data_IF_737356880916
#
_entry.id   IF_737356880916
#
_cell.length_a   1.000
_cell.length_b   1.000
_cell.length_c   1.000
_cell.angle_alpha   90.00
_cell.angle_beta   90.00
_cell.angle_gamma   90.00
#
_symmetry.space_group_name_H-M   'P 1'
#
loop_
_entity.id
_entity.type
_entity.pdbx_description
1 polymer ?
#
# COMPACT_ATOMS: atom_id res chain seq x y z
N UNK A 1 5.58 -1.74 -13.49
CA UNK A 1 5.77 -1.74 -14.23
C UNK A 1 6.69 -2.24 -15.44
N UNK A 2 7.56 -3.42 -14.79
CA UNK A 2 8.23 -4.66 -15.49
C UNK A 2 7.32 -5.34 -15.74
N UNK A 3 6.27 -5.74 -15.50
CA UNK A 3 5.40 -6.88 -15.95
C UNK A 3 4.29 -6.57 -17.26
N UNK A 4 4.15 -5.25 -17.10
CA UNK A 4 3.55 -4.81 -18.02
C UNK A 4 4.41 -3.90 -20.01
N UNK A 5 5.87 -3.59 -19.60
CA UNK A 5 6.68 -3.98 -19.98
C UNK A 5 6.77 -4.78 -21.04
N UNK A 6 7.09 -6.13 -19.89
CA UNK A 6 7.46 -7.62 -20.58
C UNK A 6 6.46 -7.82 -22.07
N UNK A 7 4.94 -7.45 -21.17
CA UNK A 7 3.74 -8.30 -21.78
C UNK A 7 4.40 -7.21 -23.38
N UNK A 8 4.43 -5.86 -23.17
CA UNK A 8 4.07 -4.77 -24.52
C UNK A 8 5.17 -4.64 -25.26
N UNK A 9 6.18 -5.87 -24.66
CA UNK A 9 7.40 -6.54 -25.27
C UNK A 9 8.62 -4.86 -25.77
N UNK A 10 8.60 -3.94 -24.68
CA UNK A 10 9.29 -2.40 -24.49
C UNK A 10 10.75 -3.13 -24.12
N UNK A 11 11.64 -2.65 -24.78
CA UNK A 11 13.16 -2.79 -24.28
C UNK A 11 13.53 -1.83 -23.65
N UNK A 12 13.96 -1.75 -22.86
CA UNK A 12 15.13 -1.18 -21.78
C UNK A 12 15.15 0.15 -22.77
N UNK A 13 15.97 0.46 -24.13
CA UNK A 13 16.57 1.12 -25.07
C UNK A 13 15.38 2.33 -25.33
N UNK A 14 14.24 1.44 -25.64
CA UNK A 14 13.16 2.30 -26.22
C UNK A 14 12.78 3.72 -25.19
N UNK A 15 13.54 3.68 -23.73
CA UNK A 15 13.29 4.60 -22.48
C UNK A 15 11.85 4.96 -22.43
N UNK A 16 11.06 4.54 -22.70
CA UNK A 16 8.88 4.77 -22.69
C UNK A 16 8.97 4.79 -21.38
N UNK A 17 8.32 5.95 -21.39
CA UNK A 17 8.10 6.71 -20.03
C UNK A 17 6.94 5.90 -19.27
N UNK A 18 6.87 5.53 -17.97
CA UNK A 18 5.96 4.71 -17.11
C UNK A 18 4.41 5.02 -17.15
N UNK A 19 4.27 6.58 -17.63
CA UNK A 19 2.97 6.77 -17.94
C UNK A 19 2.36 6.56 -19.68
N UNK A 20 2.90 6.55 -20.46
CA UNK A 20 3.10 5.61 -21.72
C UNK A 20 2.52 4.60 -21.56
N UNK A 21 3.50 3.60 -21.23
CA UNK A 21 3.52 2.32 -20.38
C UNK A 21 2.20 1.86 -20.06
N UNK A 22 1.57 2.95 -18.58
CA UNK A 22 0.24 2.34 -18.18
C UNK A 22 -0.93 3.02 -18.99
N UNK A 23 -1.07 4.03 -19.73
CA UNK A 23 -2.32 4.23 -20.62
C UNK A 23 -2.18 2.88 -22.04
N UNK A 24 -1.00 2.48 -22.24
CA UNK A 24 -1.13 1.22 -23.76
C UNK A 24 -1.87 0.12 -23.10
N UNK A 25 -1.69 0.11 -21.30
CA UNK A 25 -2.29 -0.90 -20.87
C UNK A 25 -3.90 -0.27 -20.03
N UNK A 26 -4.35 0.88 -20.67
CA UNK A 26 -5.44 1.06 -20.08
C UNK A 26 -5.57 1.36 -18.53
N UNK A 27 -4.40 1.49 -17.98
CA UNK A 27 -4.29 1.19 -15.93
C UNK A 27 -3.97 2.52 -15.89
N UNK A 28 -4.81 3.42 -14.35
CA UNK A 28 -3.93 4.76 -13.92
C UNK A 28 -2.76 3.89 -13.16
N UNK A 29 -2.08 5.05 -12.46
CA UNK A 29 -1.11 5.18 -11.04
C UNK A 29 -1.90 4.48 -9.86
N UNK A 30 -1.49 3.35 -9.68
CA UNK A 30 -1.79 2.38 -8.35
C UNK A 30 -1.32 2.98 -6.87
N UNK A 31 -0.24 3.32 -7.29
CA UNK A 31 0.71 3.10 -6.09
C UNK A 31 -0.37 3.88 -4.69
N UNK A 32 -0.45 5.02 -4.97
CA UNK A 32 -1.68 5.24 -3.46
C UNK A 32 -2.65 4.96 -3.01
N UNK A 33 -3.38 3.79 -3.88
CA UNK A 33 -4.39 2.95 -3.52
C UNK A 33 -3.35 1.68 -3.30
N UNK A 34 -2.70 1.16 -3.53
CA UNK A 34 -1.82 -0.31 -3.18
C UNK A 34 -1.29 0.48 -1.57
N UNK A 35 -1.17 2.09 -1.33
CA UNK A 35 -0.67 2.33 -0.08
C UNK A 35 -1.29 2.39 0.99
N UNK A 36 -2.32 2.71 0.41
CA UNK A 36 -3.52 2.86 1.17
C UNK A 36 -4.09 1.49 2.00
N UNK A 37 -4.14 0.38 0.91
CA UNK A 37 -4.56 -0.68 1.34
C UNK A 37 -3.71 -1.91 2.06
N UNK A 38 -2.16 -1.39 1.99
CA UNK A 38 -1.50 -2.08 2.83
C UNK A 38 -1.63 -1.55 4.21
N UNK A 39 -1.93 -0.07 4.70
CA UNK A 39 -1.90 0.81 5.43
C UNK A 39 -3.10 -0.05 6.64
N UNK A 40 -4.47 -0.28 6.03
CA UNK A 40 -5.27 -1.10 6.12
C UNK A 40 -5.64 -2.06 6.66
N UNK A 41 -4.78 -2.73 5.71
CA UNK A 41 -4.19 -4.48 6.25
C UNK A 41 -3.30 -4.61 7.32
N UNK A 42 -2.31 -3.64 7.52
CA UNK A 42 -1.59 -3.27 8.92
C UNK A 42 -2.76 -3.00 10.08
N UNK A 43 -3.05 -2.49 9.65
CA UNK A 43 -4.29 -1.40 10.78
C UNK A 43 -5.14 -3.04 11.70
N UNK A 44 -5.73 -3.59 10.33
CA UNK A 44 -6.50 -5.04 10.76
C UNK A 44 -5.75 -5.97 11.06
N UNK A 45 -4.68 -6.26 11.34
CA UNK A 45 -3.54 -6.81 11.84
C UNK A 45 -3.26 -6.55 12.77
N UNK A 46 -2.88 -5.36 13.45
CA UNK A 46 -3.07 -4.32 14.60
C UNK A 46 -4.03 -4.50 15.54
N UNK A 47 -5.52 -4.70 14.84
CA UNK A 47 -6.70 -4.26 15.54
C UNK A 47 -6.74 -5.81 16.07
N UNK A 48 -6.81 -7.07 15.68
CA UNK A 48 -7.14 -8.52 15.85
C UNK A 48 -5.75 -9.24 16.68
N UNK A 49 -4.78 -8.49 17.02
CA UNK A 49 -3.33 -9.43 16.95
C UNK A 49 -3.48 -8.98 18.82
N UNK A 50 -3.80 -9.31 19.95
CA UNK A 50 -2.99 -9.22 21.59
C UNK A 50 -2.28 -8.60 21.51
N UNK A 51 -1.17 -9.34 20.96
CA UNK A 51 0.02 -8.56 21.44
C UNK A 51 0.24 -6.79 20.78
N UNK A 52 -0.91 -6.39 20.40
CA UNK A 52 -1.07 -4.84 19.94
C UNK A 52 -1.77 -3.81 21.02
N UNK A 53 -2.11 -4.61 22.10
CA UNK A 53 -3.02 -4.05 23.17
C UNK A 53 -2.64 -1.97 22.90
N UNK A 54 -1.64 -1.95 23.07
CA UNK A 54 -1.20 -0.71 23.50
C UNK A 54 -1.24 0.39 21.82
N UNK A 55 -0.81 0.04 21.39
CA UNK A 55 -1.50 0.34 19.98
C UNK A 55 -3.38 0.38 19.67
N UNK A 56 -3.67 -0.35 20.03
CA UNK A 56 -5.11 -0.23 19.82
C UNK A 56 -5.63 0.62 21.28
N UNK A 57 -5.34 0.82 22.00
CA UNK A 57 -5.34 2.01 23.13
C UNK A 57 -5.42 3.46 22.46
N UNK A 58 -4.12 3.72 21.63
CA UNK A 58 -4.13 4.42 21.02
C UNK A 58 -4.67 4.95 19.90
N UNK A 59 -4.86 4.21 18.77
CA UNK A 59 -5.72 4.27 18.15
C UNK A 59 -7.17 4.41 17.98
N UNK A 60 -7.41 3.64 19.26
CA UNK A 60 -9.25 4.14 19.69
C UNK A 60 -9.29 5.40 20.74
N UNK A 61 -8.12 6.04 21.05
CA UNK A 61 -8.18 7.52 21.97
C UNK A 61 -8.87 6.75 23.39
N UNK A 62 -8.51 5.54 23.47
CA UNK A 62 -8.95 5.31 25.25
C UNK A 62 -7.75 5.87 26.26
N UNK A 63 -8.11 6.46 27.16
CA UNK A 63 -7.03 6.74 28.49
C UNK A 63 -6.25 5.26 28.63
N UNK A 64 -5.35 5.11 29.15
CA UNK A 64 -4.20 4.39 29.62
C UNK A 64 -4.30 4.75 30.85
N UNK A 65 -5.07 4.30 31.84
CA UNK A 65 -5.31 4.42 33.12
C UNK A 65 -4.22 3.48 33.86
N UNK A 66 -2.66 3.74 33.49
CA UNK A 66 -2.18 3.41 34.53
C UNK A 66 -2.00 3.74 35.43
N UNK A 67 -2.74 2.99 36.52
CA UNK A 67 -3.20 2.70 37.71
C UNK A 67 -1.83 3.37 38.36
N UNK A 68 -1.24 4.32 39.46
CA UNK A 68 -0.56 4.45 39.90
C UNK A 68 -1.06 4.97 41.26
#
# INVERSE_FOLDING_TARGET
>A
MWVYRRMLRISWKDRVSNVRVLQMVNKGAEVLKIIKQRKLRYLGHIMRGDKYKLLQLIIQGKKVDLLV
#
